data_IF_180684192085
#
_entry.id   IF_180684192085
#
_cell.length_a   1.000
_cell.length_b   1.000
_cell.length_c   1.000
_cell.angle_alpha   90.00
_cell.angle_beta   90.00
_cell.angle_gamma   90.00
#
_symmetry.space_group_name_H-M   'P 1'
#
loop_
_entity.id
_entity.type
_entity.pdbx_description
1 polymer ?
#
# COMPACT_ATOMS: atom_id res chain seq x y z
N UNK A 1 14.09 -14.98 -21.43
CA UNK A 1 14.35 -14.96 -20.00
C UNK A 1 12.48 -15.62 -19.04
N UNK A 2 11.85 -14.59 -19.62
CA UNK A 2 10.48 -14.84 -18.95
C UNK A 2 9.43 -16.34 -19.46
N UNK A 3 9.96 -17.08 -20.92
CA UNK A 3 8.73 -17.98 -20.81
C UNK A 3 9.88 -18.86 -20.02
N UNK A 4 11.18 -19.08 -19.74
CA UNK A 4 12.05 -20.31 -18.69
C UNK A 4 11.37 -19.64 -17.12
N UNK A 5 11.05 -18.89 -17.01
CA UNK A 5 10.46 -18.82 -15.55
C UNK A 5 8.80 -18.92 -15.50
N UNK A 6 8.22 -18.72 -16.25
CA UNK A 6 6.84 -19.36 -16.33
C UNK A 6 6.70 -21.25 -16.55
N UNK A 7 7.81 -21.58 -17.76
CA UNK A 7 7.74 -23.16 -17.47
C UNK A 7 8.07 -23.47 -16.05
N UNK A 8 9.39 -22.78 -15.26
CA UNK A 8 9.82 -23.35 -14.12
C UNK A 8 8.34 -23.18 -12.76
N UNK A 9 7.43 -21.99 -13.18
CA UNK A 9 6.34 -21.67 -12.31
C UNK A 9 5.24 -23.00 -12.29
N UNK A 10 4.90 -23.35 -14.01
CA UNK A 10 4.22 -24.44 -14.33
C UNK A 10 4.45 -25.50 -13.63
N UNK A 11 5.25 -26.37 -13.78
CA UNK A 11 6.08 -26.83 -13.57
C UNK A 11 5.82 -27.18 -11.81
N UNK A 12 6.17 -26.49 -11.33
CA UNK A 12 6.33 -26.39 -9.91
C UNK A 12 5.22 -26.48 -9.07
N UNK A 13 3.71 -25.59 -9.98
CA UNK A 13 2.47 -26.06 -9.85
C UNK A 13 2.00 -27.52 -9.74
N UNK A 14 2.26 -28.12 -11.38
CA UNK A 14 2.20 -28.96 -11.27
C UNK A 14 3.04 -30.43 -10.60
N UNK A 15 3.62 -30.60 -9.77
CA UNK A 15 4.48 -31.25 -8.84
C UNK A 15 3.75 -31.46 -7.60
N UNK A 16 3.35 -29.91 -7.07
CA UNK A 16 2.38 -29.92 -5.77
C UNK A 16 1.80 -30.08 -5.99
N UNK A 17 0.72 -29.95 -6.78
CA UNK A 17 -0.78 -30.92 -7.05
C UNK A 17 -0.64 -32.10 -7.08
N UNK A 18 0.66 -32.96 -7.57
CA UNK A 18 0.24 -34.47 -7.00
C UNK A 18 0.63 -34.73 -5.85
N UNK A 19 1.12 -33.89 -5.11
CA UNK A 19 1.47 -34.65 -3.89
C UNK A 19 -0.12 -34.12 -2.93
N UNK A 20 -0.86 -32.89 -3.19
CA UNK A 20 -1.48 -32.46 -2.29
C UNK A 20 -3.25 -33.65 -2.89
N UNK A 21 -3.46 -34.17 -3.64
CA UNK A 21 -3.99 -34.86 -4.32
C UNK A 21 -4.92 -35.95 -3.63
N UNK A 22 -3.98 -36.59 -2.70
CA UNK A 22 -4.76 -38.00 -1.76
C UNK A 22 -4.80 -37.41 -0.39
N UNK A 23 -6.22 -37.11 -0.32
CA UNK A 23 -7.11 -37.41 0.36
C UNK A 23 -8.50 -36.01 0.98
N UNK A 24 -9.58 -36.55 1.01
CA UNK A 24 -10.74 -36.05 1.32
C UNK A 24 -11.52 -35.29 0.53
N UNK A 25 -12.06 -36.50 -0.21
CA UNK A 25 -13.61 -36.13 -1.41
C UNK A 25 -14.99 -35.73 -0.43
N UNK A 26 -14.62 -35.67 0.74
CA UNK A 26 -15.98 -35.54 1.77
C UNK A 26 -16.00 -33.92 2.50
N UNK A 27 -14.98 -33.24 2.50
CA UNK A 27 -15.31 -32.32 3.07
C UNK A 27 -14.85 -31.19 1.91
N UNK A 28 -16.72 -30.47 1.69
CA UNK A 28 -17.08 -29.25 1.07
C UNK A 28 -16.62 -27.97 1.66
N UNK A 29 -15.23 -27.68 1.79
CA UNK A 29 -14.61 -26.66 2.14
C UNK A 29 -15.63 -25.58 1.85
N UNK A 30 -16.06 -24.42 2.43
CA UNK A 30 -17.24 -23.57 2.17
C UNK A 30 -15.38 -22.67 2.16
N UNK A 31 -15.53 -21.59 0.88
CA UNK A 31 -14.94 -20.14 0.83
C UNK A 31 -15.48 -19.65 2.61
N UNK A 32 -13.86 -18.87 3.10
CA UNK A 32 -13.36 -18.13 4.27
C UNK A 32 -13.73 -16.87 3.41
N UNK A 33 -14.91 -16.16 3.70
CA UNK A 33 -14.37 -14.55 3.97
C UNK A 33 -14.11 -13.89 4.99
N UNK A 34 -13.40 -12.62 4.67
CA UNK A 34 -12.85 -11.83 5.82
C UNK A 34 -12.67 -10.16 5.28
N UNK A 35 -12.74 -9.29 6.19
CA UNK A 35 -12.66 -8.48 6.39
C UNK A 35 -11.48 -7.89 7.02
N UNK A 36 -11.33 -6.61 7.37
CA UNK A 36 -9.88 -5.95 7.85
C UNK A 36 -9.83 -4.56 7.86
N UNK A 37 -9.50 -3.73 9.08
CA UNK A 37 -9.15 -2.58 9.25
C UNK A 37 -7.79 -2.30 9.60
N UNK A 38 -7.10 -1.13 8.96
CA UNK A 38 -5.67 -0.87 9.34
C UNK A 38 -5.12 0.37 9.01
N UNK A 39 -3.92 0.37 9.34
CA UNK A 39 -3.17 1.57 9.06
C UNK A 39 -2.36 1.60 7.71
N UNK A 40 -2.36 2.50 6.69
CA UNK A 40 -1.04 2.66 5.92
C UNK A 40 -0.07 3.34 6.05
N UNK A 41 0.82 3.57 5.84
CA UNK A 41 2.35 4.20 5.98
C UNK A 41 3.00 4.01 4.97
N UNK A 42 3.62 5.21 4.62
CA UNK A 42 4.75 5.49 3.16
C UNK A 42 5.95 5.51 4.08
N UNK A 43 6.81 4.41 3.47
CA UNK A 43 8.20 4.64 3.58
C UNK A 43 9.18 4.94 2.36
N UNK A 44 9.49 5.86 2.07
CA UNK A 44 9.79 6.23 0.77
C UNK A 44 11.27 7.45 0.69
N UNK A 45 11.27 8.16 -0.35
CA UNK A 45 12.46 8.47 -0.72
C UNK A 45 11.97 10.26 -0.26
N UNK A 46 10.10 10.24 0.35
CA UNK A 46 10.06 12.05 1.21
C UNK A 46 9.70 11.31 2.37
N UNK A 47 10.16 12.12 3.41
CA UNK A 47 9.99 12.47 4.67
C UNK A 47 11.37 11.69 5.44
N UNK A 48 12.95 11.28 5.11
CA UNK A 48 13.52 11.21 5.21
C UNK A 48 13.54 11.66 7.14
N UNK A 49 13.33 10.49 8.20
CA UNK A 49 13.44 11.12 9.50
C UNK A 49 12.37 10.24 9.69
N UNK A 50 12.82 9.17 11.28
CA UNK A 50 12.09 8.44 12.09
C UNK A 50 11.85 9.57 13.18
N UNK A 51 11.08 10.88 12.57
CA UNK A 51 10.34 11.37 13.67
C UNK A 51 8.72 11.52 14.61
N UNK A 52 8.70 11.63 15.07
CA UNK A 52 7.23 11.12 16.44
C UNK A 52 6.15 11.33 15.33
N UNK A 53 6.40 12.10 14.46
CA UNK A 53 5.53 12.63 13.21
C UNK A 53 4.87 11.80 12.65
N UNK A 54 5.20 10.55 12.80
CA UNK A 54 5.05 9.12 11.78
C UNK A 54 3.15 9.52 12.12
N UNK A 55 2.82 9.74 13.42
CA UNK A 55 1.57 9.44 13.51
C UNK A 55 0.30 10.57 12.83
N UNK A 56 1.09 11.60 11.88
CA UNK A 56 0.18 12.59 11.00
C UNK A 56 0.31 12.01 10.19
N UNK A 57 1.21 11.01 9.63
CA UNK A 57 0.97 10.46 8.03
C UNK A 57 0.52 9.29 8.17
N UNK A 58 -0.17 8.49 8.97
CA UNK A 58 -0.73 7.45 8.81
C UNK A 58 -2.39 7.62 8.33
N UNK A 59 -2.81 6.83 7.55
CA UNK A 59 -3.74 6.55 6.59
C UNK A 59 -4.79 5.50 7.42
N UNK A 60 -6.05 5.13 7.35
CA UNK A 60 -6.84 4.17 7.34
C UNK A 60 -6.58 3.79 6.10
N UNK A 61 -6.50 2.27 6.05
CA UNK A 61 -7.05 1.79 5.33
C UNK A 61 -7.89 -0.13 5.56
N UNK A 62 -8.67 -0.16 4.57
CA UNK A 62 -9.77 -1.30 4.68
C UNK A 62 -9.57 -2.54 3.74
N UNK A 63 -9.62 -3.59 4.11
CA UNK A 63 -9.59 -5.15 3.00
C UNK A 63 -10.35 -5.40 3.14
N UNK A 64 -11.01 -6.08 2.21
CA UNK A 64 -11.72 -7.15 1.88
C UNK A 64 -11.21 -8.38 1.17
N UNK A 65 -11.56 -9.78 1.60
CA UNK A 65 -11.06 -10.64 1.02
C UNK A 65 -12.05 -12.23 0.88
N UNK A 66 -12.17 -13.58 -0.04
CA UNK A 66 -12.44 -14.40 -0.35
C UNK A 66 -11.28 -15.59 -0.54
N UNK A 67 -11.07 -16.27 0.28
CA UNK A 67 -10.73 -17.56 0.17
C UNK A 67 -10.87 -18.79 -0.03
N UNK A 68 -10.79 -19.52 -1.30
CA UNK A 68 -11.56 -20.78 -1.37
C UNK A 68 -10.42 -21.88 -1.29
N UNK A 69 -10.17 -22.77 -0.23
CA UNK A 69 -9.56 -23.52 -0.24
C UNK A 69 -9.82 -24.90 -0.98
N UNK A 70 -8.57 -25.34 -1.87
CA UNK A 70 -8.79 -26.48 -2.94
C UNK A 70 -7.76 -27.79 -2.01
N UNK A 71 -8.40 -28.86 -2.17
CA UNK A 71 -7.93 -30.04 -1.27
C UNK A 71 -7.21 -29.78 0.45
N UNK A 72 -5.90 -30.26 0.32
CA UNK A 72 -5.60 -30.49 1.63
C UNK A 72 -4.10 -29.04 1.81
N UNK A 73 -3.56 -28.80 0.94
CA UNK A 73 -2.52 -27.85 1.20
C UNK A 73 -2.80 -26.22 0.10
N UNK A 74 -3.29 -26.85 -0.81
CA UNK A 74 -3.85 -25.62 -1.74
C UNK A 74 -5.35 -24.56 -1.68
N UNK A 75 -5.08 -23.44 -2.01
CA UNK A 75 -6.45 -22.65 -2.19
C UNK A 75 -6.32 -20.94 -2.94
N UNK A 76 -7.31 -20.61 -3.57
CA UNK A 76 -6.70 -19.51 -4.07
C UNK A 76 -7.60 -18.03 -3.26
N UNK A 77 -7.19 -16.78 -3.29
CA UNK A 77 -7.58 -15.77 -2.67
C UNK A 77 -7.54 -14.69 -3.90
N UNK A 78 -9.09 -13.83 -3.55
CA UNK A 78 -8.85 -12.79 -4.14
C UNK A 78 -8.92 -11.64 -3.37
N UNK A 79 -8.87 -10.55 -3.23
CA UNK A 79 -8.67 -9.85 -2.51
C UNK A 79 -8.52 -8.19 -2.74
N UNK A 80 -9.10 -7.51 -1.86
CA UNK A 80 -8.96 -5.99 -2.09
C UNK A 80 -8.98 -4.99 -1.31
N UNK A 81 -8.05 -3.69 -1.10
CA UNK A 81 -7.41 -3.29 -0.28
C UNK A 81 -8.05 -1.52 -0.94
N UNK A 82 -8.70 -0.75 0.09
CA UNK A 82 -8.84 0.39 -0.13
C UNK A 82 -8.26 1.41 0.95
N UNK A 83 -7.74 2.78 1.16
CA UNK A 83 -7.17 3.23 1.49
C UNK A 83 -6.70 4.84 1.10
N UNK A 84 -5.75 5.18 1.59
CA UNK A 84 -4.96 6.49 1.63
C UNK A 84 -3.46 6.25 2.13
N UNK A 85 -2.51 6.67 0.80
CA UNK A 85 -1.54 6.92 1.39
C UNK A 85 -1.14 8.47 1.85
N UNK A 86 -0.14 9.26 2.85
CA UNK A 86 0.30 10.42 2.97
C UNK A 86 2.10 10.33 3.47
N UNK A 87 2.13 11.52 3.06
CA UNK A 87 3.79 11.49 3.21
C UNK A 87 3.98 13.07 3.25
N UNK A 88 4.98 13.63 4.45
CA UNK A 88 5.58 15.27 4.07
C UNK A 88 6.85 15.02 4.38
N UNK A 89 7.55 15.68 3.99
CA UNK A 89 8.86 15.76 4.38
C UNK A 89 8.97 17.71 5.07
N UNK A 90 9.22 17.97 6.30
CA UNK A 90 8.99 19.20 6.09
C UNK A 90 10.76 19.72 6.58
N UNK A 91 11.63 19.23 5.65
CA UNK A 91 12.90 20.16 5.81
C UNK A 91 13.24 21.63 5.13
N UNK A 92 13.78 22.36 5.18
CA UNK A 92 14.02 23.68 4.37
C UNK A 92 14.37 23.42 3.26
N UNK A 93 15.09 22.09 2.70
CA UNK A 93 15.24 21.81 1.76
C UNK A 93 14.44 21.51 1.21
N UNK A 94 13.17 20.76 1.66
CA UNK A 94 12.68 19.88 0.42
C UNK A 94 11.14 19.71 0.90
N UNK A 95 10.66 20.37 0.66
CA UNK A 95 9.32 20.81 0.80
C UNK A 95 7.89 19.99 0.57
N UNK A 96 8.83 18.06 0.06
CA UNK A 96 7.71 17.40 -0.28
C UNK A 96 6.47 17.42 0.15
N UNK A 97 5.30 16.77 -0.17
CA UNK A 97 4.13 16.29 0.12
C UNK A 97 3.22 15.49 -0.28
N UNK A 98 2.26 14.73 -0.76
CA UNK A 98 1.44 14.30 -1.34
C UNK A 98 0.54 13.35 -0.45
N UNK A 99 -0.73 13.33 -0.67
CA UNK A 99 -1.82 12.05 -0.52
C UNK A 99 -2.18 11.43 -1.46
N UNK A 100 -2.28 10.33 -1.48
CA UNK A 100 -2.87 9.36 -2.82
C UNK A 100 -4.01 7.99 -2.42
N UNK A 101 -4.83 8.22 -2.79
CA UNK A 101 -5.91 7.45 -2.49
C UNK A 101 -5.13 5.91 -3.55
N UNK A 102 -5.50 4.80 -2.54
CA UNK A 102 -4.95 3.74 -3.27
C UNK A 102 -6.27 2.29 -3.45
N UNK A 103 -6.02 2.23 -4.12
CA UNK A 103 -7.41 1.06 -4.77
C UNK A 103 -6.67 -0.49 -5.06
N UNK A 104 -6.33 -1.53 -4.64
CA UNK A 104 -5.53 -2.82 -5.03
C UNK A 104 -6.39 -4.16 -4.90
N UNK A 105 -6.63 -4.50 -5.61
CA UNK A 105 -6.71 -6.03 -6.18
C UNK A 105 -6.15 -6.57 -6.14
N UNK A 106 -5.90 -8.04 -5.72
CA UNK A 106 -5.08 -9.25 -5.24
C UNK A 106 -5.67 -10.57 -5.82
N UNK A 107 -4.96 -11.24 -6.82
CA UNK A 107 -5.13 -12.43 -6.57
C UNK A 107 -3.92 -12.85 -6.47
N UNK A 108 -3.89 -14.28 -5.76
CA UNK A 108 -3.08 -15.28 -5.06
C UNK A 108 -3.15 -16.84 -5.20
N UNK A 109 -2.10 -17.40 -5.26
CA UNK A 109 -2.36 -18.75 -4.89
C UNK A 109 -1.49 -18.78 -3.26
N UNK A 110 -2.10 -19.60 -2.66
CA UNK A 110 -2.36 -19.71 -0.90
C UNK A 110 -2.20 -21.42 -0.41
N UNK A 111 -0.89 -21.48 -0.29
CA UNK A 111 -0.04 -23.04 0.33
C UNK A 111 -0.38 -22.57 1.96
N UNK A 112 -1.28 -23.80 2.06
CA UNK A 112 -1.56 -24.30 4.24
C UNK A 112 -0.59 -25.34 4.52
N UNK A 113 -0.19 -25.02 5.21
CA UNK A 113 1.03 -25.72 5.88
C UNK A 113 0.32 -26.76 6.82
N UNK A 114 -0.94 -26.55 7.75
CA UNK A 114 -1.82 -27.66 8.28
C UNK A 114 -2.69 -28.60 7.35
N UNK A 115 -1.56 -29.19 7.08
CA UNK A 115 -2.31 -30.21 6.01
C UNK A 115 -2.20 -32.20 6.46
N UNK A 116 -1.72 -31.80 7.51
CA UNK A 116 -0.87 -33.25 8.15
C UNK A 116 0.00 -33.70 7.97
N UNK A 117 0.87 -33.43 6.92
CA UNK A 117 2.14 -33.21 6.66
C UNK A 117 3.61 -32.42 7.14
N UNK A 118 2.68 -31.12 7.12
CA UNK A 118 4.22 -30.42 8.05
C UNK A 118 3.52 -29.87 9.21
N UNK A 119 2.16 -29.47 9.39
CA UNK A 119 1.43 -29.60 10.52
C UNK A 119 0.13 -30.34 10.75
N UNK A 120 -0.23 -30.77 12.08
CA UNK A 120 -1.56 -31.63 11.88
C UNK A 120 -1.80 -30.47 11.49
N UNK A 121 -3.87 -30.47 11.56
CA UNK A 121 -4.89 -30.17 11.20
C UNK A 121 -5.21 -29.60 12.71
N UNK A 122 -4.97 -30.17 13.01
CA UNK A 122 -5.61 -29.72 14.74
C UNK A 122 -4.46 -29.11 15.70
N UNK A 123 -3.46 -28.16 14.69
CA UNK A 123 -2.21 -27.55 15.39
C UNK A 123 -3.25 -25.92 15.87
N UNK A 124 -2.55 -25.39 16.49
CA UNK A 124 -3.10 -24.21 17.18
C UNK A 124 -2.57 -23.27 15.97
N UNK A 125 -1.24 -23.46 15.44
CA UNK A 125 -0.72 -22.98 14.43
C UNK A 125 -1.12 -23.11 12.95
N UNK A 126 -1.04 -22.67 12.10
CA UNK A 126 -1.72 -22.81 10.86
C UNK A 126 -1.22 -21.73 10.05
N UNK A 127 0.47 -22.30 9.80
CA UNK A 127 1.46 -21.50 8.98
C UNK A 127 1.04 -21.32 7.27
N UNK A 128 0.64 -20.26 6.59
CA UNK A 128 0.58 -20.46 5.24
C UNK A 128 1.30 -19.48 4.44
N UNK A 129 1.66 -19.86 3.20
CA UNK A 129 2.67 -18.68 2.41
C UNK A 129 1.42 -19.24 1.08
N UNK A 130 1.44 -16.89 0.60
CA UNK A 130 0.80 -16.93 -0.59
C UNK A 130 2.01 -16.37 -1.56
N UNK A 131 1.40 -16.56 -2.41
CA UNK A 131 2.06 -15.75 -3.89
C UNK A 131 1.06 -15.11 -4.78
N UNK A 132 1.67 -14.37 -5.54
CA UNK A 132 0.23 -13.68 -6.35
C UNK A 132 0.55 -12.41 -7.33
N UNK A 133 -0.24 -12.11 -8.02
CA UNK A 133 -0.31 -10.52 -8.45
C UNK A 133 -1.24 -9.68 -8.23
N UNK A 134 -0.37 -8.52 -8.18
CA UNK A 134 -1.26 -7.27 -7.28
C UNK A 134 -1.99 -6.57 -8.58
N UNK A 135 -2.77 -5.33 -8.68
CA UNK A 135 -2.97 -4.26 -9.17
C UNK A 135 -2.98 -3.36 -8.59
N UNK A 136 -2.44 -2.34 -8.69
CA UNK A 136 -2.44 -0.96 -7.60
C UNK A 136 -2.83 0.39 -8.70
N UNK A 137 -4.12 0.89 -8.04
CA UNK A 137 -4.32 2.38 -9.12
C UNK A 137 -4.12 3.39 -7.75
N UNK A 138 -3.57 4.37 -8.05
CA UNK A 138 -2.69 5.21 -7.47
C UNK A 138 -3.20 7.04 -8.09
N UNK A 139 -3.53 7.63 -7.16
CA UNK A 139 -3.54 9.21 -7.73
C UNK A 139 -2.68 10.45 -6.96
N UNK A 140 -2.21 10.93 -6.66
CA UNK A 140 -1.05 11.59 -5.87
C UNK A 140 -1.46 13.04 -6.22
N UNK A 141 -1.87 13.73 -4.77
CA UNK A 141 -2.11 15.32 -5.14
C UNK A 141 -1.13 15.46 -4.05
N UNK A 142 -0.57 16.80 -4.19
CA UNK A 142 0.13 17.82 -3.27
C UNK A 142 -0.80 18.69 -2.79
N UNK A 143 -0.49 19.19 -1.81
CA UNK A 143 -0.24 20.30 -0.88
C UNK A 143 0.08 21.66 -1.57
N UNK A 144 0.23 22.29 -2.56
CA UNK A 144 0.68 23.61 -2.87
C UNK A 144 0.05 24.97 -2.84
N UNK A 145 -1.25 25.08 -2.74
CA UNK A 145 -1.70 26.49 -2.71
C UNK A 145 -2.38 26.24 -1.29
N UNK A 146 -3.48 27.77 -1.04
CA UNK A 146 -3.88 27.82 0.27
C UNK A 146 -5.39 27.57 -0.04
N UNK A 147 -6.62 27.63 0.84
CA UNK A 147 -7.93 27.96 0.53
C UNK A 147 -7.94 28.90 -0.85
N UNK A 148 -7.61 30.06 -0.58
CA UNK A 148 -7.08 31.06 -1.38
C UNK A 148 -6.94 30.81 -2.97
N UNK A 149 -6.45 29.98 -3.06
CA UNK A 149 -5.41 29.30 -4.78
C UNK A 149 -4.26 29.96 -4.18
N UNK A 150 -3.59 30.69 -3.38
CA UNK A 150 -2.42 31.18 -3.31
C UNK A 150 -1.08 30.34 -2.91
N UNK A 151 -0.26 30.18 -4.28
CA UNK A 151 1.32 29.20 -3.65
C UNK A 151 1.63 29.48 -2.26
N UNK A 152 2.05 28.21 -1.60
CA UNK A 152 2.84 28.27 -0.60
C UNK A 152 4.42 28.68 -1.06
N UNK A 153 5.31 29.76 -0.67
CA UNK A 153 6.00 29.85 -0.80
C UNK A 153 7.02 29.42 0.24
N UNK A 154 8.20 28.69 0.12
CA UNK A 154 9.59 28.14 1.46
C UNK A 154 10.25 28.57 1.53
N UNK A 155 10.56 29.75 2.37
CA UNK A 155 11.46 30.37 2.62
C UNK A 155 12.57 29.72 3.34
N UNK A 156 14.26 30.54 3.34
CA UNK A 156 15.27 29.96 4.15
C UNK A 156 14.82 30.14 5.58
N UNK A 157 13.71 30.70 6.23
CA UNK A 157 13.74 31.23 7.60
C UNK A 157 13.18 29.57 8.34
N UNK A 158 12.61 29.07 7.30
CA UNK A 158 11.48 28.07 7.58
C UNK A 158 9.86 28.24 7.38
N UNK A 159 9.80 29.93 6.77
CA UNK A 159 8.68 30.10 7.19
C UNK A 159 7.57 30.02 5.56
N UNK A 160 6.22 30.04 5.68
CA UNK A 160 5.54 30.14 4.30
C UNK A 160 4.81 30.94 3.89
N UNK A 161 5.50 31.64 3.19
CA UNK A 161 4.65 33.26 2.53
C UNK A 161 4.17 32.98 1.15
N UNK A 162 3.37 34.17 1.09
CA UNK A 162 2.53 34.24 -0.19
C UNK A 162 3.31 34.96 -1.62
N UNK A 163 4.18 35.11 -1.14
CA UNK A 163 5.34 35.16 -2.44
C UNK A 163 7.22 34.62 -1.82
N UNK A 164 7.40 34.59 -3.18
CA UNK A 164 8.72 34.24 -3.65
C UNK A 164 9.83 34.90 -2.62
N UNK A 165 10.78 34.08 -1.84
CA UNK A 165 11.84 34.77 -0.84
C UNK A 165 12.38 35.46 -2.58
N UNK A 166 13.05 36.96 -1.66
CA UNK A 166 13.87 37.62 -2.81
C UNK A 166 14.77 38.70 -1.85
N UNK A 167 15.87 38.58 -2.67
CA UNK A 167 16.73 40.22 -1.13
C UNK A 167 16.73 41.27 -2.00
N UNK A 168 16.09 42.22 -1.59
CA UNK A 168 15.48 42.39 -0.27
C UNK A 168 13.72 41.63 -0.50
N UNK A 169 13.77 41.55 0.75
CA UNK A 169 11.99 40.89 0.67
C UNK A 169 11.22 41.51 0.14
N UNK A 170 10.18 41.12 -0.75
CA UNK A 170 9.42 41.68 -1.49
C UNK A 170 8.09 42.36 -0.68
N UNK A 171 7.74 43.54 -0.92
CA UNK A 171 7.14 44.25 -0.13
C UNK A 171 5.38 43.54 -0.02
N UNK A 172 4.93 43.40 1.58
CA UNK A 172 3.30 42.75 1.43
C UNK A 172 3.72 40.97 1.08
N UNK A 173 5.13 40.35 1.54
CA UNK A 173 5.04 39.03 1.58
C UNK A 173 4.22 38.96 3.34
N UNK A 174 3.38 38.14 3.45
CA UNK A 174 2.33 37.70 4.13
C UNK A 174 2.93 36.24 4.49
N UNK A 175 2.84 35.97 6.21
CA UNK A 175 3.14 34.46 6.41
C UNK A 175 1.38 33.53 6.08
N UNK A 176 1.40 32.58 5.51
CA UNK A 176 0.20 31.57 5.02
C UNK A 176 0.74 30.17 6.25
N UNK A 177 -0.15 29.59 6.81
CA UNK A 177 -0.45 28.08 7.13
C UNK A 177 -0.64 27.94 6.22
N UNK A 178 -0.14 26.36 6.02
CA UNK A 178 -0.65 25.02 5.12
C UNK A 178 -1.93 24.78 5.98
N UNK A 179 -3.05 24.15 4.93
CA UNK A 179 -4.04 24.17 5.00
C UNK A 179 -4.28 22.47 5.25
N UNK A 180 -3.62 21.86 4.42
CA UNK A 180 -3.31 20.05 4.43
C UNK A 180 -4.26 20.03 3.58
N UNK A 181 -5.30 20.37 2.15
CA UNK A 181 -5.89 20.45 1.31
C UNK A 181 -4.75 19.83 0.21
N UNK A 182 -4.93 18.59 -0.12
CA UNK A 182 -4.16 18.27 -1.45
C UNK A 182 -4.99 18.46 -2.53
N UNK A 183 -4.89 19.30 -3.39
CA UNK A 183 -5.58 20.00 -4.47
C UNK A 183 -5.21 20.04 -5.45
N UNK A 184 -3.54 19.71 -5.84
CA UNK A 184 -2.83 19.85 -6.78
C UNK A 184 -2.97 18.01 -6.99
N UNK A 185 -3.27 18.15 -8.45
CA UNK A 185 -2.90 16.48 -8.72
C UNK A 185 -1.26 16.51 -9.76
N UNK A 186 -0.58 15.29 -9.04
CA UNK A 186 0.79 15.27 -8.90
C UNK A 186 0.86 14.41 -10.32
N UNK A 187 1.09 15.17 -11.46
CA UNK A 187 0.99 14.23 -12.95
C UNK A 187 2.47 14.04 -13.07
N UNK A 188 3.03 12.16 -13.23
CA UNK A 188 4.05 12.34 -13.80
C UNK A 188 4.59 12.67 -15.87
N UNK A 189 5.45 13.50 -15.38
CA UNK A 189 5.43 14.56 -16.76
C UNK A 189 5.76 13.76 -17.85
N UNK A 190 5.53 12.54 -17.78
CA UNK A 190 5.53 11.29 -19.20
C UNK A 190 4.43 11.26 -19.88
#
# INVERSE_FOLDING_TARGET
>A
MIKKIIVVCVLFIAVTGITCAQEDSELKRLPSLYVGAGVLSFNGDVGKGVDISVFTRIRSGFMFGIEQRVGSCLGFSLNGLIGKLSNSDHSISSNLNFETPITQGDLNLVFHMDNDFLFKKTSIIAPYLQVGISYVKFDPHGDLKDKNGTLYNYWADGTIRNKPETTPPPVGAVLIQRDYNYETQLKDPN
#
